data_IF_049529159245
#
_entry.id   IF_049529159245
#
_cell.length_a   1.000
_cell.length_b   1.000
_cell.length_c   1.000
_cell.angle_alpha   90.00
_cell.angle_beta   90.00
_cell.angle_gamma   90.00
#
_symmetry.space_group_name_H-M   'P 1'
#
loop_
_entity.id
_entity.type
_entity.pdbx_description
1 polymer ?
#
# COMPACT_ATOMS: atom_id res chain seq x y z
N UNK A 1 16.34 -9.09 3.15
CA UNK A 1 16.81 -8.10 2.28
C UNK A 1 15.96 -7.94 1.08
N UNK A 2 14.92 -8.04 0.96
CA UNK A 2 14.32 -7.93 -0.51
C UNK A 2 15.28 -7.06 -1.46
N UNK A 3 15.65 -7.51 -2.36
CA UNK A 3 16.41 -6.52 -3.18
C UNK A 3 14.96 -5.59 -4.39
N UNK A 4 14.87 -4.41 -3.87
CA UNK A 4 14.22 -3.56 -4.64
C UNK A 4 14.35 -3.33 -6.30
N UNK A 5 14.27 -4.85 -7.27
CA UNK A 5 14.93 -4.70 -8.59
C UNK A 5 14.00 -4.22 -9.60
N UNK A 6 12.68 -3.87 -9.10
CA UNK A 6 11.82 -3.41 -9.85
C UNK A 6 11.67 -2.21 -10.25
N UNK A 7 11.79 -1.27 -11.03
CA UNK A 7 10.61 0.82 -11.71
C UNK A 7 9.68 0.77 -11.04
N UNK A 8 9.46 0.71 -10.03
CA UNK A 8 8.29 1.08 -8.97
C UNK A 8 7.81 2.79 -9.37
N UNK A 9 6.69 2.90 -9.81
CA UNK A 9 6.03 4.79 -9.62
C UNK A 9 4.85 4.98 -8.55
N UNK A 10 5.18 6.18 -7.78
CA UNK A 10 3.81 6.43 -6.63
C UNK A 10 3.53 7.21 -7.62
N UNK A 11 2.28 7.40 -7.05
CA UNK A 11 1.48 7.74 -8.24
C UNK A 11 0.12 8.70 -6.93
N UNK A 12 -0.47 10.29 -7.46
CA UNK A 12 -1.09 10.29 -6.81
C UNK A 12 -2.36 10.80 -7.51
N UNK A 13 -3.76 10.24 -7.24
CA UNK A 13 -5.36 10.73 -8.18
C UNK A 13 -5.73 11.79 -7.52
N UNK A 14 -5.84 12.68 -7.99
CA UNK A 14 -7.01 13.35 -7.22
C UNK A 14 -8.44 13.30 -7.95
N UNK A 15 -9.38 13.68 -6.81
CA UNK A 15 -11.14 13.58 -7.62
C UNK A 15 -10.89 12.31 -8.31
N UNK A 16 -10.78 11.30 -7.57
CA UNK A 16 -10.96 9.82 -8.62
C UNK A 16 -12.35 10.10 -8.31
N UNK A 17 -12.97 8.93 -9.28
CA UNK A 17 -14.06 8.21 -9.75
C UNK A 17 -14.28 6.41 -9.17
N UNK A 18 -15.01 6.15 -8.74
CA UNK A 18 -15.39 4.41 -8.70
C UNK A 18 -14.65 4.05 -10.04
N UNK A 19 -15.08 4.58 -11.39
CA UNK A 19 -14.65 4.00 -12.21
C UNK A 19 -12.84 3.91 -12.20
N UNK A 20 -12.12 4.83 -11.86
CA UNK A 20 -10.92 4.82 -11.62
C UNK A 20 -10.63 4.00 -10.52
N UNK A 21 -11.17 3.66 -9.27
CA UNK A 21 -10.89 2.38 -8.04
C UNK A 21 -11.15 0.94 -9.04
N UNK A 22 -12.16 1.04 -9.66
CA UNK A 22 -12.61 0.03 -10.55
C UNK A 22 -11.40 -0.83 -11.23
N UNK A 23 -11.17 0.41 -12.23
CA UNK A 23 -10.12 0.40 -13.02
C UNK A 23 -8.72 -0.46 -12.81
N UNK A 24 -8.15 0.37 -11.42
CA UNK A 24 -7.17 0.31 -10.44
C UNK A 24 -6.98 -1.73 -10.20
N UNK A 25 -8.69 -2.01 -9.65
CA UNK A 25 -8.36 -3.41 -9.11
C UNK A 25 -8.12 -4.69 -10.14
N UNK A 26 -8.86 -3.83 -11.17
CA UNK A 26 -9.07 -4.79 -12.44
C UNK A 26 -7.74 -4.96 -13.33
N UNK A 27 -6.13 -4.11 -12.67
CA UNK A 27 -5.27 -3.84 -13.33
C UNK A 27 -4.72 -5.99 -13.84
N UNK A 28 -4.91 -6.11 -15.44
CA UNK A 28 -4.37 -7.71 -15.44
C UNK A 28 -2.55 -7.63 -14.82
N UNK A 29 -2.63 -9.08 -14.81
CA UNK A 29 -0.57 -9.36 -14.55
C UNK A 29 -0.18 -8.81 -16.05
N UNK A 30 0.80 -8.26 -15.49
CA UNK A 30 1.82 -8.20 -14.31
C UNK A 30 2.00 -6.97 -13.46
N UNK A 31 0.90 -6.24 -13.96
CA UNK A 31 0.42 -4.87 -13.07
C UNK A 31 0.26 -5.24 -11.75
N UNK A 32 0.97 -4.27 -10.68
CA UNK A 32 0.82 -4.52 -9.09
C UNK A 32 0.34 -3.28 -8.89
N UNK A 33 -0.86 -2.80 -8.22
CA UNK A 33 -1.03 -1.58 -7.64
C UNK A 33 -1.53 -1.68 -6.21
N UNK A 34 -0.80 -1.06 -5.51
CA UNK A 34 -1.19 -0.73 -4.07
C UNK A 34 -1.82 0.87 -4.05
N UNK A 35 -3.30 1.40 -3.29
CA UNK A 35 -3.03 2.76 -2.83
C UNK A 35 -4.31 3.01 -1.68
N UNK A 36 -3.84 3.97 -1.36
CA UNK A 36 -5.14 4.55 -0.16
C UNK A 36 -5.88 5.33 -0.51
N UNK A 37 -6.84 5.28 0.35
CA UNK A 37 -8.02 6.42 -0.56
C UNK A 37 -8.00 7.31 0.87
N UNK A 38 -7.26 9.09 0.59
CA UNK A 38 -6.84 9.94 1.72
C UNK A 38 -8.05 11.26 1.43
N UNK A 39 -8.13 11.75 1.87
CA UNK A 39 -8.38 13.32 2.00
C UNK A 39 -7.73 14.32 2.22
N UNK A 40 -7.08 14.80 1.13
CA UNK A 40 -6.49 16.35 1.44
C UNK A 40 -7.01 17.48 2.89
N UNK A 41 -6.05 17.42 3.62
CA UNK A 41 -6.21 17.91 5.02
C UNK A 41 -6.59 19.59 5.11
N UNK A 42 -5.98 20.41 4.19
CA UNK A 42 -6.15 21.80 3.71
C UNK A 42 -7.01 21.90 2.58
N UNK A 43 -7.27 20.74 1.90
CA UNK A 43 -8.44 21.22 0.42
C UNK A 43 -10.12 20.75 0.73
N UNK A 44 -9.60 19.25 1.13
CA UNK A 44 -10.79 18.88 1.78
C UNK A 44 -11.03 17.91 -0.07
N UNK A 45 -10.22 17.62 -0.48
CA UNK A 45 -10.31 17.13 -1.92
C UNK A 45 -9.92 15.30 -1.60
N UNK A 46 -10.34 14.65 -1.77
CA UNK A 46 -10.50 13.01 -2.21
C UNK A 46 -9.52 13.14 -3.27
N UNK A 47 -8.61 11.72 -2.49
CA UNK A 47 -7.06 11.68 -3.93
C UNK A 47 -7.09 10.22 -3.63
N UNK A 48 -6.55 9.80 -4.37
CA UNK A 48 -5.66 8.39 -3.60
C UNK A 48 -4.05 8.45 -4.06
N UNK A 49 -3.86 7.55 -2.92
CA UNK A 49 -1.98 8.22 -3.03
C UNK A 49 -1.75 6.87 -2.84
N UNK A 50 -1.31 5.99 -3.81
CA UNK A 50 -0.41 4.79 -4.67
C UNK A 50 1.01 4.08 -5.37
N UNK A 51 1.09 3.06 -5.75
CA UNK A 51 2.19 2.60 -6.17
C UNK A 51 2.00 1.55 -7.08
N UNK A 52 2.64 1.89 -8.36
CA UNK A 52 2.42 1.08 -9.26
C UNK A 52 4.06 0.02 -9.90
N UNK A 53 3.77 -0.87 -9.68
CA UNK A 53 4.90 -1.71 -10.32
C UNK A 53 4.59 -2.85 -11.11
N UNK A 54 5.57 -3.59 -11.88
CA UNK A 54 5.39 -4.89 -12.20
C UNK A 54 6.21 -5.69 -11.60
N UNK A 55 5.70 -7.21 -11.75
CA UNK A 55 6.27 -8.53 -11.02
C UNK A 55 6.98 -9.13 -11.80
N UNK A 56 7.07 -8.81 -12.89
CA UNK A 56 8.07 -9.61 -14.18
C UNK A 56 9.25 -8.51 -14.81
N UNK A 57 9.48 -7.79 -14.84
CA UNK A 57 10.09 -6.62 -15.45
C UNK A 57 10.68 -5.48 -14.71
N UNK A 58 11.59 -5.10 -14.66
CA UNK A 58 12.72 -4.06 -13.89
C UNK A 58 12.25 -2.75 -14.74
N UNK A 59 12.15 -3.03 -16.13
CA UNK A 59 12.60 -2.01 -16.89
C UNK A 59 10.92 -1.25 -17.43
N UNK A 60 10.33 -1.08 -16.70
CA UNK A 60 8.68 -0.16 -16.22
C UNK A 60 9.22 1.05 -16.89
N UNK A 61 8.25 1.34 -17.87
CA UNK A 61 8.54 2.85 -18.21
C UNK A 61 7.53 3.85 -17.75
N UNK A 62 7.78 4.98 -17.66
CA UNK A 62 6.36 5.74 -16.78
C UNK A 62 5.74 6.52 -18.02
N UNK A 63 6.05 6.23 -19.37
CA UNK A 63 4.96 6.47 -20.11
C UNK A 63 3.36 5.03 -20.18
N UNK A 64 4.02 4.04 -20.42
CA UNK A 64 3.35 2.88 -19.95
C UNK A 64 2.59 2.84 -18.40
N UNK A 65 3.34 3.32 -17.59
CA UNK A 65 2.49 3.53 -15.87
C UNK A 65 1.36 4.64 -16.41
N UNK A 66 1.48 5.77 -16.88
CA UNK A 66 0.60 7.08 -17.22
C UNK A 66 -0.51 6.64 -17.57
N UNK A 67 -0.49 5.40 -19.27
CA UNK A 67 -1.37 4.82 -19.38
C UNK A 67 -1.72 3.98 -18.53
N UNK A 68 -2.21 3.27 -18.05
CA UNK A 68 -2.05 2.35 -17.30
C UNK A 68 -3.20 2.97 -16.19
N UNK A 69 -2.42 3.60 -15.54
CA UNK A 69 -3.23 4.63 -14.47
C UNK A 69 -3.92 5.70 -14.86
N UNK A 70 -4.23 5.39 -16.41
CA UNK A 70 -5.53 6.18 -17.20
C UNK A 70 -5.40 7.93 -17.46
N UNK A 71 -3.89 8.28 -17.33
CA UNK A 71 -3.52 9.57 -17.62
C UNK A 71 -3.72 10.75 -16.89
N UNK A 72 -4.46 10.46 -16.02
CA UNK A 72 -4.61 11.66 -14.83
C UNK A 72 -3.68 11.65 -14.00
N UNK A 73 -3.27 10.68 -13.52
CA UNK A 73 -2.78 10.75 -12.33
C UNK A 73 -0.94 11.29 -12.16
N UNK A 74 -0.63 11.50 -11.20
CA UNK A 74 0.75 12.38 -11.06
C UNK A 74 1.84 11.66 -10.55
N UNK A 75 3.02 10.94 -11.42
CA UNK A 75 3.42 10.19 -11.05
C UNK A 75 4.71 10.61 -11.21
N UNK A 76 5.62 10.04 -9.49
CA UNK A 76 6.47 9.82 -9.64
C UNK A 76 7.43 9.03 -9.17
N UNK A 77 9.37 8.75 -9.99
CA UNK A 77 9.70 7.64 -8.92
C UNK A 77 9.25 7.01 -7.86
N UNK A 78 9.22 5.75 -7.41
CA UNK A 78 9.69 5.38 -6.08
C UNK A 78 10.80 5.36 -5.53
N UNK A 79 10.63 5.99 -4.74
CA UNK A 79 12.11 5.79 -3.79
C UNK A 79 13.17 5.31 -2.82
N UNK A 80 11.50 5.19 -1.83
CA UNK A 80 11.68 3.85 -0.99
C UNK A 80 10.20 3.73 -1.43
N UNK A 81 10.16 1.50 -1.14
CA UNK A 81 9.38 0.94 -1.63
C UNK A 81 8.59 1.09 0.02
N UNK A 82 9.00 0.67 0.62
CA UNK A 82 8.43 0.26 2.40
C UNK A 82 7.96 2.17 2.76
N UNK A 83 8.54 3.00 2.70
CA UNK A 83 8.12 4.11 3.37
C UNK A 83 7.12 5.05 2.23
N UNK A 84 6.76 4.47 1.09
CA UNK A 84 6.19 4.76 0.16
C UNK A 84 4.33 3.48 0.42
N UNK A 85 4.67 2.11 0.99
CA UNK A 85 3.72 1.55 1.24
C UNK A 85 3.47 1.59 2.32
N UNK A 86 4.25 2.55 3.56
CA UNK A 86 3.83 2.76 4.96
C UNK A 86 2.75 3.92 4.49
N UNK A 87 2.99 5.18 3.70
CA UNK A 87 2.48 6.27 3.39
C UNK A 87 1.25 5.59 2.72
N UNK A 88 1.46 5.00 1.47
CA UNK A 88 -0.56 5.09 1.21
C UNK A 88 -1.13 3.83 1.82
N UNK A 89 -0.81 3.34 2.97
CA UNK A 89 -1.74 2.85 4.08
C UNK A 89 -2.13 3.50 5.55
N UNK A 90 -1.35 4.72 5.39
CA UNK A 90 -1.39 5.46 6.88
C UNK A 90 -2.70 5.82 7.08
N UNK A 91 -4.16 5.74 6.48
CA UNK A 91 -5.43 5.93 6.89
C UNK A 91 -6.01 5.01 6.79
N UNK A 92 -5.26 3.98 6.78
CA UNK A 92 -6.04 2.66 6.97
C UNK A 92 -7.32 2.05 5.98
N UNK A 93 -7.34 3.24 5.17
CA UNK A 93 -8.30 2.58 3.85
C UNK A 93 -8.01 2.89 2.69
N UNK A 94 -6.82 0.99 2.04
CA UNK A 94 -6.74 0.97 1.13
C UNK A 94 -6.66 -0.24 1.01
N UNK A 95 -6.38 -0.46 -0.62
CA UNK A 95 -6.66 -1.60 -1.73
C UNK A 95 -5.66 -1.76 -2.61
N UNK A 96 -5.29 -2.92 -2.86
CA UNK A 96 -4.64 -3.64 -3.85
C UNK A 96 -4.83 -4.76 -5.11
N UNK A 97 -4.82 -4.49 -6.27
CA UNK A 97 -5.47 -5.68 -7.07
C UNK A 97 -4.50 -7.07 -6.94
N UNK A 98 -3.95 -7.17 -5.66
CA UNK A 98 -3.58 -8.39 -5.60
C UNK A 98 -4.12 -8.94 -4.12
N UNK A 99 -5.17 -8.46 -3.80
CA UNK A 99 -5.53 -8.82 -2.55
C UNK A 99 -7.66 -8.97 -2.83
N UNK A 100 -7.54 -10.25 -2.77
CA UNK A 100 -9.36 -10.19 -2.02
C UNK A 100 -9.70 -9.68 -1.20
N UNK A 101 -10.83 -9.05 -1.30
CA UNK A 101 -11.82 -8.22 0.16
C UNK A 101 -11.64 -9.08 1.48
N UNK A 102 -11.52 -10.51 1.37
CA UNK A 102 -11.08 -11.00 3.09
C UNK A 102 -9.90 -10.84 3.04
N UNK A 103 -8.89 -10.72 2.22
CA UNK A 103 -7.64 -10.24 2.86
C UNK A 103 -7.49 -8.71 3.14
N UNK A 104 -7.86 -7.89 2.62
CA UNK A 104 -8.03 -6.20 2.22
C UNK A 104 -9.11 -6.57 4.29
N UNK A 105 -9.90 -7.01 4.41
CA UNK A 105 -10.42 -6.69 5.82
C UNK A 105 -9.50 -6.95 7.03
N UNK A 106 -8.95 -7.94 7.03
CA UNK A 106 -7.85 -8.31 7.41
C UNK A 106 -6.89 -7.70 7.95
N UNK A 107 -5.78 -7.08 6.62
CA UNK A 107 -4.98 -6.18 6.80
C UNK A 107 -5.35 -5.15 7.14
N UNK A 108 -6.34 -4.23 7.36
CA UNK A 108 -7.01 -3.16 7.36
C UNK A 108 -7.21 -3.10 8.71
N UNK A 109 -7.91 -4.18 9.52
CA UNK A 109 -8.18 -4.71 11.00
C UNK A 109 -6.70 -4.68 11.68
N UNK A 110 -5.82 -5.26 11.46
CA UNK A 110 -4.46 -6.10 11.95
C UNK A 110 -3.82 -4.40 11.81
N UNK A 111 -3.42 -3.27 10.42
CA UNK A 111 -3.08 -2.16 10.73
C UNK A 111 -3.92 -0.78 11.64
N UNK A 112 -4.85 -0.69 11.54
CA UNK A 112 -5.55 -0.47 12.66
C UNK A 112 -5.56 -0.78 14.36
N UNK A 113 -5.48 -1.61 14.53
CA UNK A 113 -4.58 -2.45 15.45
C UNK A 113 -3.14 -1.97 15.75
N UNK A 114 -1.97 -2.25 14.70
CA UNK A 114 -0.87 -1.94 14.85
C UNK A 114 -0.79 -0.09 14.82
N UNK A 115 -1.01 0.76 14.19
CA UNK A 115 -1.38 2.19 14.74
C UNK A 115 -1.79 2.61 15.60
N UNK A 116 -2.47 2.46 16.60
CA UNK A 116 -3.22 2.10 17.95
C UNK A 116 -2.15 2.07 19.13
N UNK A 117 -0.61 0.91 18.49
CA UNK A 117 0.10 0.78 19.28
C UNK A 117 1.65 1.18 18.91
N UNK A 118 1.83 1.82 17.64
CA UNK A 118 2.99 2.14 16.62
C UNK A 118 2.94 3.48 16.07
N UNK A 119 3.55 4.53 16.38
CA UNK A 119 3.19 5.46 15.86
C UNK A 119 4.49 5.97 15.15
N UNK A 120 4.63 4.68 14.14
CA UNK A 120 5.84 4.31 13.20
C UNK A 120 5.22 3.89 11.39
N UNK A 121 5.38 5.00 10.96
CA UNK A 121 4.90 4.70 9.37
C UNK A 121 5.95 3.47 8.88
N UNK A 122 6.95 3.69 9.46
CA UNK A 122 8.46 2.75 8.59
C UNK A 122 7.72 1.04 8.66
N UNK A 123 7.30 0.43 9.61
CA UNK A 123 6.75 -0.89 9.87
C UNK A 123 5.68 -1.45 9.03
N UNK A 124 4.96 -0.62 8.71
CA UNK A 124 3.24 -0.67 7.83
C UNK A 124 3.91 -1.26 6.34
N UNK A 125 5.06 -0.08 6.11
CA UNK A 125 6.04 -0.60 4.42
C UNK A 125 7.08 -1.77 4.27
N UNK A 126 7.15 -2.42 5.78
CA UNK A 126 8.21 -3.73 5.41
C UNK A 126 7.11 -4.83 5.94
N UNK A 127 5.74 -4.84 6.67
CA UNK A 127 5.19 -6.15 6.28
C UNK A 127 4.56 -5.94 4.84
N UNK A 128 4.08 -4.47 3.98
CA UNK A 128 3.12 -4.77 2.74
C UNK A 128 4.49 -5.15 1.87
N UNK A 129 5.51 -5.67 2.21
CA UNK A 129 6.47 -5.98 0.92
C UNK A 129 6.00 -7.14 0.45
N UNK A 130 5.10 -8.00 1.15
CA UNK A 130 4.35 -9.66 0.95
C UNK A 130 3.04 -9.54 0.18
N UNK A 131 2.47 -8.40 0.20
CA UNK A 131 1.39 -8.11 -0.95
C UNK A 131 0.99 -8.99 -1.96
N UNK A 132 2.52 -9.62 -2.87
CA UNK A 132 2.26 -10.52 -3.27
C UNK A 132 2.28 -12.12 -3.08
N UNK A 133 2.19 -12.32 -1.51
CA UNK A 133 1.71 -13.20 -0.86
C UNK A 133 0.95 -12.89 0.27
N UNK A 134 -0.36 -13.44 0.26
CA UNK A 134 -1.27 -12.41 1.28
C UNK A 134 -1.16 -13.42 2.33
N UNK A 135 -0.67 -14.98 2.79
CA UNK A 135 -0.48 -15.56 3.75
C UNK A 135 0.73 -15.07 4.68
N UNK A 136 2.06 -14.60 4.14
CA UNK A 136 3.20 -14.17 4.41
C UNK A 136 3.05 -12.76 5.10
N UNK A 137 2.42 -12.05 4.30
CA UNK A 137 1.89 -10.46 4.67
C UNK A 137 0.79 -10.71 5.63
N UNK A 138 0.22 -11.27 6.05
CA UNK A 138 -0.81 -11.27 7.41
C UNK A 138 -0.11 -12.23 8.48
N UNK A 139 0.75 -12.76 7.95
CA UNK A 139 1.85 -13.59 9.11
C UNK A 139 2.62 -12.30 9.48
N UNK A 140 3.56 -11.98 8.98
CA UNK A 140 4.68 -10.80 9.63
C UNK A 140 3.83 -9.78 10.35
N UNK A 141 2.14 -9.19 9.96
CA UNK A 141 1.46 -8.15 10.33
C UNK A 141 1.15 -8.79 11.82
N UNK A 142 0.44 -10.23 11.57
CA UNK A 142 0.36 -10.73 13.02
C UNK A 142 1.51 -11.07 14.09
N UNK A 143 2.60 -11.30 13.15
CA UNK A 143 4.16 -11.45 14.11
C UNK A 143 4.31 -10.22 15.38
N UNK A 144 4.41 -9.14 14.50
CA UNK A 144 4.51 -7.51 14.81
C UNK A 144 3.78 -7.14 15.83
N UNK A 145 2.23 -7.50 15.60
CA UNK A 145 1.07 -7.74 16.38
C UNK A 145 1.37 -7.93 17.59
N UNK A 146 1.59 -9.51 17.80
CA UNK A 146 1.80 -9.83 19.16
C UNK A 146 3.11 -9.52 19.38
N UNK A 147 4.61 -9.25 19.11
CA UNK A 147 5.79 -8.81 19.58
C UNK A 147 5.54 -7.81 20.15
N UNK A 148 4.75 -6.59 19.92
CA UNK A 148 4.43 -5.29 20.21
C UNK A 148 2.93 -5.40 21.24
N UNK A 149 2.31 -5.63 21.42
CA UNK A 149 1.19 -6.00 22.24
C UNK A 149 1.29 -7.05 22.97
N UNK A 150 1.82 -8.01 22.74
CA UNK A 150 1.97 -8.43 24.65
C UNK A 150 3.51 -7.69 25.37
N UNK A 151 3.90 -6.91 24.98
CA UNK A 151 5.28 -6.02 25.50
C UNK A 151 4.26 -5.03 26.18
N UNK A 152 3.51 -4.53 25.83
CA UNK A 152 2.27 -3.34 26.17
C UNK A 152 1.37 -3.61 27.09
N UNK A 153 1.27 -5.03 27.20
CA UNK A 153 0.18 -5.80 28.16
C UNK A 153 0.84 -6.23 29.71
N UNK A 154 2.17 -6.51 29.56
CA UNK A 154 3.53 -7.04 30.28
C UNK A 154 3.13 -5.80 31.90
N UNK A 155 2.85 -5.85 33.15
CA UNK A 155 2.59 -4.72 33.83
C UNK A 155 4.57 -4.79 34.10
N UNK A 156 5.01 -3.17 34.02
CA UNK A 156 6.30 -3.13 34.14
C UNK A 156 6.70 -3.41 35.60
N UNK A 157 7.35 -4.39 35.71
CA UNK A 157 8.07 -4.35 37.04
C UNK A 157 9.36 -3.82 37.95
#
# INVERSE_FOLDING_TARGET
MAECLTACFCFTLNNYTEEDVGRLLALPSPYVCFFGKEVAPSTGTPHLQGMLWRDDDHRFKRSTAEHVLGGRAFLTPCRDFDASMGYCAKEGDFYSNRMTPSELATARRLVAAASDLSNCNYWLGSALQHIEHPDDFLSDVTTHYHSHVHCARCPKH
#
